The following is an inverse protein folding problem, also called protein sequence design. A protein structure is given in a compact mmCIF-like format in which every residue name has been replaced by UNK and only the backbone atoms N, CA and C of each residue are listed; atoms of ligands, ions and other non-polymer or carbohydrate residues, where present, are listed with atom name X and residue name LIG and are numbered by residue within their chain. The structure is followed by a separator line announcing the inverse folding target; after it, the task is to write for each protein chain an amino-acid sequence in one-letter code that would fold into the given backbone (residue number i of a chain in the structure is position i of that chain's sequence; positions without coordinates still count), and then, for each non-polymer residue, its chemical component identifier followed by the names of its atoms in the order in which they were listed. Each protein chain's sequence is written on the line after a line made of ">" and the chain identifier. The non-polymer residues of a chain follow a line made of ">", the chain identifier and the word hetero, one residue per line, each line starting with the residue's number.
data_IF_865741479895
#
_entry.id   IF_865741479895
#
_cell.length_a   1.000
_cell.length_b   1.000
_cell.length_c   1.000
_cell.angle_alpha   90.00
_cell.angle_beta   90.00
_cell.angle_gamma   90.00
#
_symmetry.space_group_name_H-M   'P 1'
#
loop_
_entity.id
_entity.type
_entity.pdbx_description
1 polymer ?
#
# COMPACT_ATOMS: atom_id res chain seq x y z
N UNK A 1 -0.72 -5.24 -1.30
CA UNK A 1 -1.78 -5.29 -2.54
C UNK A 1 -1.90 -6.90 -2.79
N UNK A 2 -2.72 -7.77 -3.14
CA UNK A 2 -3.02 -8.93 -2.91
C UNK A 2 -3.03 -9.46 -4.25
N UNK A 3 -3.99 -8.45 -4.77
CA UNK A 3 -4.30 -8.48 -6.36
C UNK A 3 -4.40 -7.56 -7.18
N UNK A 4 -4.79 -7.32 -8.45
CA UNK A 4 -5.05 -6.16 -9.33
C UNK A 4 -6.10 -6.65 -10.47
N UNK A 5 -6.68 -6.07 -10.66
CA UNK A 5 -7.85 -5.49 -11.92
C UNK A 5 -7.21 -5.91 -13.20
N UNK A 6 -6.43 -5.25 -12.96
CA UNK A 6 -5.58 -5.27 -14.76
C UNK A 6 -4.61 -6.10 -14.54
N UNK A 7 -3.61 -7.14 -15.13
CA UNK A 7 -3.22 -8.45 -15.61
C UNK A 7 -2.34 -8.33 -16.68
N UNK A 8 -1.17 -8.41 -16.78
CA UNK A 8 -0.05 -8.50 -17.63
C UNK A 8 0.12 -10.45 -18.28
N UNK A 9 -0.43 -10.52 -19.48
CA UNK A 9 0.04 -12.37 -20.12
C UNK A 9 1.40 -12.29 -19.78
N UNK A 10 1.87 -13.32 -20.07
CA UNK A 10 3.39 -14.24 -20.01
C UNK A 10 4.19 -12.95 -20.90
N UNK A 11 3.67 -13.19 -22.42
CA UNK A 11 3.92 -12.79 -23.71
C UNK A 11 3.95 -11.38 -23.61
N UNK A 12 3.27 -10.66 -22.88
CA UNK A 12 2.88 -9.30 -22.29
C UNK A 12 4.26 -8.52 -21.90
N UNK A 13 4.15 -9.78 -20.56
CA UNK A 13 6.06 -9.21 -19.77
C UNK A 13 7.17 -9.57 -21.01
N UNK A 14 7.34 -10.18 -21.09
CA UNK A 14 8.69 -10.52 -22.32
C UNK A 14 9.05 -9.47 -22.66
N UNK A 15 7.35 -8.95 -23.87
CA UNK A 15 7.54 -7.86 -24.58
C UNK A 15 7.72 -6.50 -23.80
N UNK A 16 7.77 -6.33 -22.91
CA UNK A 16 7.80 -5.25 -21.62
C UNK A 16 8.95 -4.80 -21.20
N UNK A 17 8.88 -3.76 -21.00
CA UNK A 17 10.32 -2.96 -19.27
C UNK A 17 9.70 -3.53 -17.93
N UNK A 18 8.90 -4.40 -17.87
CA UNK A 18 8.01 -4.85 -16.67
C UNK A 18 9.34 -5.25 -16.20
N UNK A 19 9.35 -5.25 -14.72
CA UNK A 19 10.33 -6.11 -13.82
C UNK A 19 9.20 -6.86 -12.30
N UNK A 20 9.68 -8.32 -12.41
CA UNK A 20 8.86 -8.75 -11.61
C UNK A 20 9.32 -8.36 -10.34
N UNK A 21 8.48 -8.29 -9.35
CA UNK A 21 8.73 -7.33 -8.05
C UNK A 21 8.71 -8.94 -6.89
N UNK A 22 9.33 -8.70 -5.95
CA UNK A 22 9.13 -9.42 -4.65
C UNK A 22 8.07 -9.37 -3.81
N UNK A 23 7.69 -10.39 -3.12
CA UNK A 23 6.39 -10.36 -2.24
C UNK A 23 7.23 -8.73 -0.91
N UNK A 24 6.35 -8.20 -0.17
CA UNK A 24 7.39 -7.22 0.51
C UNK A 24 7.88 -5.46 -0.23
N UNK A 25 7.79 -5.92 -1.57
CA UNK A 25 8.00 -4.43 -1.66
C UNK A 25 6.70 -3.38 -1.38
N UNK A 26 7.16 -2.06 -1.22
CA UNK A 26 6.39 -0.82 -1.31
C UNK A 26 6.09 -0.64 -2.14
N UNK A 27 5.73 -0.50 -2.69
CA UNK A 27 4.77 0.15 -4.28
C UNK A 27 4.69 1.68 -3.42
N UNK A 28 4.75 2.43 -4.64
CA UNK A 28 4.79 4.23 -4.28
C UNK A 28 4.20 5.06 -5.53
N UNK A 29 3.18 5.48 -5.58
CA UNK A 29 2.71 5.77 -6.78
C UNK A 29 3.76 7.53 -6.74
N UNK A 30 4.38 7.41 -8.05
CA UNK A 30 5.49 8.44 -8.61
C UNK A 30 4.36 9.51 -9.29
N UNK A 31 3.20 9.36 -10.06
CA UNK A 31 2.74 10.39 -10.63
C UNK A 31 1.11 10.50 -10.82
N UNK A 32 0.52 11.09 -10.74
CA UNK A 32 -1.38 11.18 -11.03
C UNK A 32 -1.84 10.91 -9.37
N UNK A 33 -0.97 11.80 -8.01
CA UNK A 33 -1.66 11.19 -6.79
C UNK A 33 -0.40 10.92 -6.39
N UNK A 34 0.57 11.72 -6.18
CA UNK A 34 2.07 11.40 -5.53
C UNK A 34 2.22 11.16 -4.22
N UNK A 35 2.32 9.55 -3.86
CA UNK A 35 2.70 9.41 -2.55
C UNK A 35 1.41 8.24 -1.83
N UNK A 36 0.72 7.88 -2.41
CA UNK A 36 -0.02 6.15 -2.09
C UNK A 36 0.86 5.32 -2.05
N UNK A 37 1.29 4.51 -1.46
CA UNK A 37 1.47 3.60 -1.14
C UNK A 37 1.08 2.02 -0.96
N UNK A 38 1.79 0.95 -1.02
CA UNK A 38 0.54 -0.45 -0.85
C UNK A 38 2.04 -0.89 -0.72
N UNK A 39 1.96 -2.77 0.13
CA UNK A 39 2.93 -3.41 0.35
C UNK A 39 2.53 -4.41 -0.49
N UNK A 40 3.12 -5.31 -1.84
CA UNK A 40 3.16 -6.40 -2.22
C UNK A 40 3.35 -7.72 -1.71
N UNK A 41 1.98 -8.60 -1.44
CA UNK A 41 1.82 -9.62 -0.71
C UNK A 41 2.39 -10.99 -1.34
N UNK A 42 2.44 -10.67 -2.87
CA UNK A 42 2.54 -11.62 -3.67
C UNK A 42 3.66 -11.35 -5.02
N UNK A 43 4.12 -12.05 -5.94
CA UNK A 43 5.05 -11.58 -6.69
C UNK A 43 4.27 -10.86 -7.35
N UNK A 44 4.48 -9.38 -8.36
CA UNK A 44 3.89 -8.86 -9.08
C UNK A 44 4.88 -7.86 -9.91
N UNK A 45 4.26 -7.29 -11.26
CA UNK A 45 5.25 -6.08 -11.53
C UNK A 45 4.35 -4.86 -11.78
N UNK A 46 4.50 -3.81 -12.07
CA UNK A 46 3.38 -2.48 -11.67
C UNK A 46 4.21 -1.46 -13.33
N UNK A 47 3.02 -1.25 -13.74
CA UNK A 47 3.25 0.32 -14.61
C UNK A 47 4.68 0.89 -14.18
N UNK A 48 4.71 2.09 -15.04
CA UNK A 48 5.71 3.18 -14.92
C UNK A 48 5.30 4.49 -14.06
N UNK A 49 3.99 4.06 -13.48
CA UNK A 49 3.43 5.23 -12.53
C UNK A 49 3.76 4.94 -11.12
N UNK A 50 4.71 3.93 -10.76
CA UNK A 50 5.21 3.53 -9.32
C UNK A 50 6.55 3.24 -9.79
N UNK A 51 7.03 4.05 -8.30
CA UNK A 51 8.48 3.43 -7.89
C UNK A 51 8.39 2.45 -6.81
N UNK A 52 9.15 1.67 -6.92
CA UNK A 52 9.13 0.45 -5.66
C UNK A 52 10.20 0.10 -4.75
N UNK A 53 10.28 0.45 -3.88
CA UNK A 53 11.16 0.17 -2.71
C UNK A 53 10.98 -1.42 -2.20
N UNK A 54 12.57 -1.94 -2.99
CA UNK A 54 12.54 -3.21 -2.83
C UNK A 54 13.14 -3.58 -1.40
N UNK A 55 12.81 -3.92 -0.22
CA UNK A 55 13.92 -3.82 0.83
C UNK A 55 14.64 -4.74 1.31
N UNK A 56 15.69 -4.78 0.91
CA UNK A 56 16.85 -5.84 1.76
C UNK A 56 16.67 -6.70 2.68
N UNK A 57 17.07 -7.71 2.50
CA UNK A 57 16.95 -8.51 3.64
C UNK A 57 18.10 -8.40 4.74
N UNK A 58 17.64 -7.98 6.09
CA UNK A 58 18.41 -7.82 7.38
C UNK A 58 18.83 -5.86 7.41
N UNK A 59 18.48 -5.59 6.11
CA UNK A 59 18.49 -4.35 6.25
C UNK A 59 17.57 -3.08 6.45
N UNK A 60 16.13 -3.68 5.43
CA UNK A 60 15.07 -2.25 5.30
C UNK A 60 13.68 -3.79 6.03
N UNK A 61 12.89 -3.15 6.91
CA UNK A 61 11.66 -3.79 7.16
C UNK A 61 10.52 -3.12 6.18
N UNK A 62 9.92 -4.08 5.61
CA UNK A 62 8.64 -3.07 4.49
C UNK A 62 7.55 -2.53 5.29
N UNK A 63 6.79 -3.27 6.70
CA UNK A 63 5.89 -2.19 6.94
C UNK A 63 6.51 -1.06 8.02
N UNK A 64 7.79 -0.94 8.26
CA UNK A 64 8.78 0.20 8.64
C UNK A 64 8.24 1.14 7.21
N UNK A 65 9.03 0.73 6.46
CA UNK A 65 8.83 1.73 5.65
C UNK A 65 7.34 2.08 4.85
N UNK A 66 6.85 1.24 4.60
CA UNK A 66 5.33 1.79 5.04
C UNK A 66 4.89 3.00 5.95
N UNK A 67 5.07 2.31 7.07
CA UNK A 67 4.66 3.50 7.67
C UNK A 67 5.41 4.84 8.15
N UNK A 68 6.01 4.97 7.64
CA UNK A 68 6.69 5.95 6.25
C UNK A 68 5.97 7.01 5.64
N UNK A 69 4.72 6.57 4.86
CA UNK A 69 3.88 7.26 3.75
C UNK A 69 4.12 8.19 3.86
N UNK A 70 4.04 9.23 4.89
CA UNK A 70 4.16 10.39 4.65
C UNK A 70 5.00 11.24 4.06
N UNK A 71 6.38 10.91 4.79
CA UNK A 71 7.45 11.20 4.49
C UNK A 71 8.06 11.17 3.32
N UNK A 72 7.42 9.87 2.69
CA UNK A 72 8.12 9.24 1.41
C UNK A 72 6.95 10.74 0.30
N UNK A 73 6.15 10.72 0.89
CA UNK A 73 5.21 11.51 0.09
C UNK A 73 5.38 12.97 0.12
N UNK A 74 5.31 13.76 1.33
CA UNK A 74 6.12 15.35 1.40
C UNK A 74 7.75 15.73 0.40
N UNK A 75 8.12 14.20 0.51
CA UNK A 75 9.53 14.18 -0.36
C UNK A 75 8.76 14.34 -1.83
N UNK A 76 7.74 13.33 -1.98
CA UNK A 76 8.16 13.02 -3.56
C UNK A 76 7.31 14.10 -3.94
N UNK A 77 6.27 15.04 -3.69
CA UNK A 77 5.51 16.38 -3.90
C UNK A 77 6.57 17.43 -4.21
N UNK A 78 7.48 17.22 -3.16
CA UNK A 78 8.18 18.46 -3.15
C UNK A 78 9.54 18.45 -4.40
N UNK A 79 10.38 17.05 -4.58
CA UNK A 79 10.77 16.92 -5.57
C UNK A 79 10.28 16.88 -6.77
N UNK A 80 8.78 16.18 -6.97
CA UNK A 80 8.18 16.15 -7.97
C UNK A 80 7.63 17.82 -8.91
N UNK A 81 7.31 18.87 -8.28
CA UNK A 81 7.29 19.73 -8.27
C UNK A 81 8.14 20.89 -8.87
N UNK A 82 9.11 20.19 -9.34
CA UNK A 82 10.17 21.07 -10.34
C UNK A 82 10.08 20.93 -11.75
N UNK A 83 8.95 19.79 -12.14
CA UNK A 83 9.14 19.27 -13.28
C UNK A 83 7.75 19.85 -13.90
N UNK A 84 7.55 19.82 -15.58
CA UNK A 84 6.72 20.02 -16.27
C UNK A 84 5.25 18.80 -16.18
N UNK A 85 6.07 17.71 -15.72
CA UNK A 85 4.85 16.73 -15.79
C UNK A 85 5.67 16.15 -14.07
N UNK A 86 4.40 16.76 -13.21
CA UNK A 86 4.59 16.12 -11.96
C UNK A 86 4.99 14.78 -11.69
N UNK A 87 6.07 14.72 -11.44
CA UNK A 87 6.66 12.99 -11.06
C UNK A 87 7.59 12.89 -10.74
N UNK A 88 7.84 11.54 -9.26
CA UNK A 88 9.05 11.46 -8.80
C UNK A 88 9.92 10.11 -9.57
N UNK A 89 11.10 10.40 -9.82
CA UNK A 89 11.60 9.56 -10.91
C UNK A 89 12.38 8.66 -9.93
N UNK A 90 13.14 7.91 -10.29
CA UNK A 90 13.53 6.43 -9.69
C UNK A 90 14.96 6.47 -8.73
N UNK A 91 15.97 7.65 -9.70
CA UNK A 91 16.71 8.89 -9.15
C UNK A 91 16.22 9.32 -7.82
N UNK A 92 15.55 9.93 -7.99
CA UNK A 92 15.38 11.23 -6.79
C UNK A 92 14.64 10.48 -5.95
N UNK A 93 14.00 9.31 -6.06
CA UNK A 93 13.91 8.11 -4.47
C UNK A 93 15.21 7.65 -4.11
N UNK A 94 15.86 7.03 -4.64
CA UNK A 94 17.12 6.75 -4.31
C UNK A 94 17.63 7.23 -3.82
N UNK A 95 17.92 9.20 -3.60
CA UNK A 95 18.65 9.65 -2.51
C UNK A 95 17.94 10.17 -1.93
N UNK A 96 17.12 9.77 -1.89
CA UNK A 96 16.04 10.39 -0.48
C UNK A 96 16.61 9.83 1.30
N UNK A 97 16.67 11.10 2.00
CA UNK A 97 17.29 10.75 3.38
C UNK A 97 16.33 10.47 4.22
N UNK A 98 16.37 9.45 5.04
CA UNK A 98 15.01 8.85 6.16
C UNK A 98 15.79 8.69 6.98
N UNK A 99 15.26 9.26 8.40
CA UNK A 99 15.45 8.50 9.66
C UNK A 99 15.56 7.43 10.04
N UNK A 100 16.56 6.72 10.18
CA UNK A 100 16.45 5.11 10.10
C UNK A 100 16.65 4.32 11.73
N UNK A 101 15.99 3.63 12.03
CA UNK A 101 16.22 3.18 13.81
C UNK A 101 17.69 2.40 13.43
N UNK A 102 18.21 2.07 14.10
CA UNK A 102 19.56 1.78 14.33
C UNK A 102 19.79 0.30 13.95
N UNK A 103 18.83 -0.49 14.45
CA UNK A 103 19.16 -2.11 14.02
C UNK A 103 17.72 -2.31 13.54
N UNK A 104 17.80 -3.70 12.84
CA UNK A 104 16.52 -4.07 11.94
C UNK A 104 15.33 -4.52 12.76
N UNK A 105 16.00 -5.07 14.17
CA UNK A 105 15.01 -5.24 15.47
C UNK A 105 14.15 -4.30 15.37
N UNK A 106 14.24 -3.33 15.56
CA UNK A 106 13.73 -1.98 16.11
C UNK A 106 12.91 -1.52 14.91
N UNK A 107 13.34 -1.70 13.92
CA UNK A 107 12.30 -1.05 12.49
C UNK A 107 11.46 -2.31 12.48
N UNK A 108 11.34 -3.39 12.70
CA UNK A 108 10.29 -4.68 12.82
C UNK A 108 9.37 -4.49 14.13
N UNK A 109 10.28 -3.32 15.07
CA UNK A 109 8.98 -3.59 16.63
C UNK A 109 8.12 -2.36 15.78
N UNK A 110 8.70 -1.26 15.41
CA UNK A 110 7.91 0.26 14.71
C UNK A 110 6.67 -0.72 14.06
N UNK A 111 7.65 -1.68 12.53
CA UNK A 111 6.67 -1.78 11.85
C UNK A 111 5.39 -2.99 11.88
N UNK A 112 5.89 -3.66 12.91
CA UNK A 112 4.94 -4.11 13.75
C UNK A 112 4.18 -3.86 14.47
N UNK A 113 4.19 -3.04 15.27
CA UNK A 113 3.25 -1.99 15.95
C UNK A 113 1.77 -0.97 15.03
N UNK A 114 2.37 -0.58 13.90
CA UNK A 114 1.70 0.20 12.88
C UNK A 114 0.55 -1.12 12.21
N UNK A 115 1.34 -2.28 11.35
CA UNK A 115 0.94 -2.77 11.40
C UNK A 115 -0.78 -3.77 12.21
N UNK A 116 -0.21 -3.61 13.74
CA UNK A 116 -1.62 -3.92 14.30
C UNK A 116 -2.52 -2.99 14.76
N UNK A 117 -1.99 -1.45 14.39
CA UNK A 117 -3.28 -0.47 14.42
C UNK A 117 -3.46 -0.68 13.10
N UNK A 118 -2.97 -1.32 11.91
CA UNK A 118 -4.19 -1.05 10.69
C UNK A 118 -4.91 -2.20 10.73
N UNK A 119 -4.85 -3.64 11.28
CA UNK A 119 -4.78 -4.11 11.46
C UNK A 119 -6.53 -3.90 12.68
N UNK A 120 -6.73 -3.15 13.52
CA UNK A 120 -7.34 -2.89 14.34
C UNK A 120 -8.49 -1.88 13.69
N UNK A 121 -7.64 -1.33 12.99
CA UNK A 121 -8.92 0.02 12.10
C UNK A 121 -9.42 -0.84 11.26
N UNK A 122 -9.02 -1.55 10.46
CA UNK A 122 -9.22 -2.52 9.75
C UNK A 122 -11.28 -3.26 10.04
N UNK A 123 -10.11 -4.05 11.48
CA UNK A 123 -11.82 -4.39 12.08
C UNK A 123 -12.81 -3.65 12.76
N UNK A 124 -12.23 -2.58 12.70
CA UNK A 124 -13.52 -1.54 13.72
C UNK A 124 -14.34 -0.49 12.84
N UNK A 125 -13.86 -0.83 11.65
CA UNK A 125 -14.75 -0.04 9.74
C UNK A 125 -15.83 -1.39 9.21
N UNK A 126 -15.49 -2.30 9.71
CA UNK A 126 -16.11 -3.69 9.64
C UNK A 126 -17.31 -3.89 9.79
N UNK A 127 -16.99 -3.58 11.50
CA UNK A 127 -18.26 -3.70 12.44
C UNK A 127 -19.57 -3.16 12.10
N UNK A 128 -19.51 -1.76 11.67
CA UNK A 128 -20.87 -0.71 11.63
C UNK A 128 -21.35 -1.62 10.45
N UNK A 129 -20.89 -1.98 9.53
CA UNK A 129 -21.47 -2.92 7.99
C UNK A 129 -22.71 -4.21 8.68
N UNK A 130 -21.92 -4.63 9.59
CA UNK A 130 -22.69 -5.93 10.15
C UNK A 130 -23.35 -5.39 11.34
N UNK A 131 -23.77 -4.95 11.80
CA UNK A 131 -24.73 -4.46 12.48
C UNK A 131 -25.56 -3.61 11.89
N UNK A 132 -25.19 -3.39 10.40
CA UNK A 132 -26.43 -2.84 9.66
C UNK A 132 -27.29 -3.65 8.91
N UNK A 133 -26.30 -4.88 8.77
CA UNK A 133 -27.14 -6.24 7.99
C UNK A 133 -27.85 -6.72 9.34
N UNK A 134 -27.98 -6.96 10.66
CA UNK A 134 -28.56 -7.86 11.23
C UNK A 134 -29.85 -6.92 11.90
N UNK A 135 -29.62 -5.33 11.65
CA UNK A 135 -30.98 -4.70 12.07
C UNK A 135 -31.84 -4.76 10.91
N UNK A 136 -31.14 -4.82 9.43
CA UNK A 136 -32.39 -4.57 8.34
C UNK A 136 -32.49 -6.16 8.32
N UNK A 137 -32.41 -7.32 8.65
CA UNK A 137 -32.71 -8.79 8.67
C UNK A 137 -34.01 -8.45 9.72
N UNK A 138 -33.36 -8.61 11.38
CA UNK A 138 -34.50 -8.23 12.22
C UNK A 138 -35.71 -7.04 12.36
N UNK A 139 -35.46 -6.34 11.35
CA UNK A 139 -36.56 -5.27 11.13
C UNK A 139 -37.78 -6.18 9.44
N UNK A 140 -36.85 -6.81 8.70
CA UNK A 140 -37.79 -7.42 7.70
C UNK A 140 -38.63 -8.74 8.30
N UNK A 141 -38.19 -9.39 8.80
CA UNK A 141 -38.71 -10.26 9.82
C UNK A 141 -39.95 -9.98 10.87
N UNK A 142 -39.66 -8.50 11.13
CA UNK A 142 -40.77 -7.64 11.93
C UNK A 142 -41.96 -7.66 11.18
N UNK A 143 -41.66 -7.26 9.80
CA UNK A 143 -43.08 -6.84 8.51
C UNK A 143 -43.53 -8.00 8.06
N UNK A 144 -43.13 -9.50 8.15
CA UNK A 144 -43.69 -10.30 7.90
C UNK A 144 -44.66 -10.87 8.61
N UNK A 145 -44.68 -10.82 9.78
CA UNK A 145 -45.74 -11.22 11.02
C UNK A 145 -46.89 -10.34 11.16
N UNK A 146 -47.26 -9.14 10.19
CA UNK A 146 -48.20 -8.84 9.98
C UNK A 146 -49.21 -8.66 8.63
N UNK A 147 -49.10 -9.63 8.21
CA UNK A 147 -50.39 -10.40 7.19
C UNK A 147 -51.01 -11.52 7.57
N UNK A 148 -52.03 -11.57 8.39
CA UNK A 148 -52.75 -13.30 8.81
C UNK A 148 -54.09 -11.72 9.01
#
# INVERSE_FOLDING_TARGET
>A
ANSSQKKITDLGYENSSAKMLPPGTVLFTSRAGIGKTAILTRKGCTNQGFQSIVPHRGELDSYFIFSRTEELKRYGELVGAGSTFVEVSGKQMAVMELMMPPTMREQQTIGGFFQQLDHLITLHQRKPFLMKWRTSDANRNKTNRLVL
#
